data_IF_814919912253
#
_entry.id   IF_814919912253
#
_cell.length_a   1.000
_cell.length_b   1.000
_cell.length_c   1.000
_cell.angle_alpha   90.00
_cell.angle_beta   90.00
_cell.angle_gamma   90.00
#
_symmetry.space_group_name_H-M   'P 1'
#
loop_
_entity.id
_entity.type
_entity.pdbx_description
1 polymer ?
#
# COMPACT_ATOMS: atom_id res chain seq x y z
N UNK A 1 19.01 -8.93 -13.43
CA UNK A 1 18.67 -10.55 -12.71
C UNK A 1 19.44 -11.33 -13.45
N UNK A 2 19.81 -12.46 -12.94
CA UNK A 2 20.46 -13.60 -13.65
C UNK A 2 19.02 -14.43 -13.69
N UNK A 3 19.27 -15.63 -14.48
CA UNK A 3 18.21 -16.50 -15.24
C UNK A 3 17.94 -17.68 -13.65
N UNK A 4 18.90 -18.25 -12.70
CA UNK A 4 18.78 -18.24 -11.69
C UNK A 4 17.86 -17.91 -10.21
N UNK A 5 18.53 -16.22 -10.56
CA UNK A 5 17.56 -15.40 -10.07
C UNK A 5 16.23 -15.47 -10.24
N UNK A 6 15.54 -14.89 -11.08
CA UNK A 6 14.62 -15.56 -11.63
C UNK A 6 13.68 -16.82 -11.44
N UNK A 7 14.58 -18.06 -11.82
CA UNK A 7 13.76 -19.08 -11.43
C UNK A 7 13.38 -18.99 -10.07
N UNK A 8 14.15 -18.56 -8.99
CA UNK A 8 13.71 -18.78 -7.52
C UNK A 8 12.73 -17.84 -6.97
N UNK A 9 12.27 -16.38 -7.38
CA UNK A 9 11.23 -15.49 -7.45
C UNK A 9 9.99 -16.50 -7.95
N UNK A 10 10.15 -16.95 -8.93
CA UNK A 10 9.10 -17.72 -9.94
C UNK A 10 8.85 -18.97 -8.81
N UNK A 11 9.21 -19.48 -8.23
CA UNK A 11 9.43 -20.79 -7.15
C UNK A 11 8.88 -20.14 -5.92
N UNK A 12 9.27 -19.05 -5.60
CA UNK A 12 8.48 -18.57 -4.15
C UNK A 12 7.23 -17.79 -4.30
N UNK A 13 6.98 -17.54 -5.49
CA UNK A 13 5.19 -17.43 -5.85
C UNK A 13 4.62 -18.71 -6.25
N UNK A 14 5.24 -19.56 -6.66
CA UNK A 14 4.72 -21.02 -6.83
C UNK A 14 4.22 -21.65 -5.07
N UNK A 15 5.19 -21.68 -4.77
CA UNK A 15 5.10 -22.03 -3.76
C UNK A 15 4.35 -21.71 -2.61
N UNK A 16 4.14 -20.39 -2.74
CA UNK A 16 3.16 -19.12 -1.83
C UNK A 16 1.75 -20.02 -2.38
N UNK A 17 1.35 -19.78 -3.51
CA UNK A 17 0.33 -19.84 -4.24
C UNK A 17 -0.29 -21.51 -3.67
N UNK A 18 0.40 -22.61 -3.58
CA UNK A 18 0.53 -23.85 -3.22
C UNK A 18 -0.21 -23.70 -1.39
N UNK A 19 0.67 -23.17 -0.89
CA UNK A 19 -0.06 -23.43 0.75
C UNK A 19 -1.19 -22.29 0.57
N UNK A 20 -1.62 -21.25 0.41
CA UNK A 20 -2.73 -20.87 0.53
C UNK A 20 -3.80 -21.98 -0.39
N UNK A 21 -3.51 -22.16 -1.70
CA UNK A 21 -4.29 -23.02 -2.31
C UNK A 21 -4.68 -24.66 -1.35
N UNK A 22 -3.37 -25.09 -0.60
CA UNK A 22 -3.25 -26.22 0.14
C UNK A 22 -4.77 -26.04 1.76
N UNK A 23 -4.45 -24.74 2.22
CA UNK A 23 -4.91 -23.85 3.10
C UNK A 23 -6.62 -23.69 3.12
N UNK A 24 -7.14 -23.34 1.91
CA UNK A 24 -8.01 -23.02 1.25
C UNK A 24 -9.04 -24.18 1.16
N UNK A 25 -8.36 -25.72 0.97
CA UNK A 25 -9.10 -26.86 0.77
C UNK A 25 -8.97 -27.46 2.39
N UNK A 26 -8.26 -27.51 2.69
CA UNK A 26 -7.94 -28.20 4.37
C UNK A 26 -9.06 -27.71 5.51
N UNK A 27 -8.80 -25.92 5.40
CA UNK A 27 -9.94 -25.68 6.34
C UNK A 27 -11.10 -24.73 5.95
N UNK A 28 -10.88 -24.38 5.02
CA UNK A 28 -12.20 -23.30 3.99
C UNK A 28 -11.83 -22.09 4.01
N UNK A 29 -10.40 -21.72 4.71
CA UNK A 29 -10.11 -20.55 4.80
C UNK A 29 -8.21 -20.18 4.67
N UNK A 30 -8.04 -19.04 5.03
CA UNK A 30 -6.65 -19.07 4.93
C UNK A 30 -5.91 -18.92 6.48
N UNK A 31 -4.59 -19.34 6.35
CA UNK A 31 -4.01 -19.18 7.92
C UNK A 31 -2.86 -17.69 7.84
N UNK A 32 -3.57 -16.41 8.15
CA UNK A 32 -2.81 -14.80 7.59
C UNK A 32 -1.58 -14.41 9.16
N UNK A 33 -1.36 -15.48 10.36
CA UNK A 33 -0.91 -15.29 10.85
C UNK A 33 1.16 -14.91 10.51
N UNK A 34 1.04 -15.61 9.06
CA UNK A 34 2.34 -15.07 8.21
C UNK A 34 2.46 -14.12 7.39
N UNK A 35 1.15 -13.35 6.59
CA UNK A 35 1.00 -12.49 5.96
C UNK A 35 1.53 -13.10 4.15
N UNK A 36 1.51 -14.31 4.08
CA UNK A 36 2.23 -15.18 3.06
C UNK A 36 1.19 -14.21 1.85
N UNK A 37 0.02 -14.13 1.69
CA UNK A 37 -0.73 -13.79 0.65
C UNK A 37 -0.54 -11.68 0.44
N UNK A 38 0.61 -11.24 1.10
CA UNK A 38 0.95 -10.05 0.44
C UNK A 38 2.21 -10.45 -0.59
N UNK A 39 3.04 -11.65 -0.16
CA UNK A 39 4.68 -11.59 -0.73
C UNK A 39 4.85 -11.73 -2.06
N UNK A 40 3.98 -12.13 -2.59
CA UNK A 40 3.68 -12.54 -4.45
C UNK A 40 3.87 -10.91 -5.33
N UNK A 41 3.34 -10.07 -4.28
CA UNK A 41 3.12 -8.72 -5.07
C UNK A 41 4.08 -8.53 -5.25
N UNK A 42 5.43 -8.04 -3.99
CA UNK A 42 7.05 -8.08 -4.39
C UNK A 42 7.60 -8.87 -5.57
N UNK A 43 7.60 -10.25 -5.17
CA UNK A 43 8.38 -10.86 -6.38
C UNK A 43 8.14 -10.27 -7.89
N UNK A 44 6.69 -10.18 -8.43
CA UNK A 44 5.99 -10.09 -9.17
C UNK A 44 6.35 -8.73 -9.65
N UNK A 45 6.63 -7.41 -9.02
CA UNK A 45 7.88 -6.87 -8.93
C UNK A 45 9.02 -6.66 -9.59
N UNK A 46 9.65 -7.93 -8.63
CA UNK A 46 11.28 -7.92 -8.77
C UNK A 46 11.50 -8.46 -10.29
N UNK A 47 10.40 -9.64 -10.69
CA UNK A 47 10.58 -10.13 -11.89
C UNK A 47 9.96 -9.22 -13.06
N UNK A 48 9.91 -7.85 -13.12
CA UNK A 48 9.17 -7.17 -13.72
C UNK A 48 8.13 -7.53 -14.82
N UNK A 49 7.32 -8.86 -14.06
CA UNK A 49 6.33 -9.37 -14.91
C UNK A 49 4.62 -8.52 -14.05
N UNK A 50 4.56 -7.78 -14.46
CA UNK A 50 3.47 -6.95 -14.26
C UNK A 50 2.15 -7.08 -14.33
N UNK A 51 2.20 -8.07 -15.25
CA UNK A 51 0.89 -8.23 -15.53
C UNK A 51 0.24 -9.85 -14.72
N UNK A 52 1.35 -10.77 -14.51
CA UNK A 52 1.45 -11.58 -13.53
C UNK A 52 0.96 -11.16 -12.43
N UNK A 53 1.68 -9.80 -12.28
CA UNK A 53 1.16 -9.20 -10.37
C UNK A 53 -0.40 -8.68 -10.42
N UNK A 54 -0.64 -7.99 -11.73
CA UNK A 54 -2.38 -7.42 -11.69
C UNK A 54 -2.91 -8.68 -11.54
N UNK A 55 -2.94 -9.71 -12.15
CA UNK A 55 -3.60 -10.80 -11.86
C UNK A 55 -3.69 -11.74 -10.89
N UNK A 56 -3.05 -11.72 -10.22
CA UNK A 56 -2.73 -11.99 -8.59
C UNK A 56 -3.60 -10.73 -7.76
N UNK A 57 -3.22 -9.71 -7.98
CA UNK A 57 -4.07 -8.89 -6.93
C UNK A 57 -5.34 -8.87 -7.26
N UNK A 58 -5.95 -8.99 -8.74
CA UNK A 58 -7.44 -9.38 -8.90
C UNK A 58 -7.98 -10.53 -8.13
N UNK A 59 -7.17 -11.37 -8.08
CA UNK A 59 -7.64 -12.80 -7.08
C UNK A 59 -7.57 -12.26 -5.82
N UNK A 60 -6.12 -12.03 -5.61
CA UNK A 60 -6.52 -11.26 -3.80
C UNK A 60 -7.60 -11.03 -3.60
N UNK A 61 -7.91 -9.45 -4.27
CA UNK A 61 -8.82 -8.45 -4.10
C UNK A 61 -10.57 -9.43 -4.19
N UNK A 62 -10.43 -9.91 -4.71
CA UNK A 62 -11.56 -10.79 -4.86
C UNK A 62 -11.76 -12.14 -3.49
N UNK A 63 -10.50 -12.30 -3.30
CA UNK A 63 -10.67 -13.50 -2.01
C UNK A 63 -10.35 -12.70 -0.47
N UNK A 64 -10.03 -11.53 -0.20
CA UNK A 64 -9.47 -10.91 0.75
C UNK A 64 -10.51 -9.64 0.65
N UNK A 65 -11.97 -9.18 0.40
CA UNK A 65 -12.41 -8.35 -0.33
C UNK A 65 -12.35 -6.85 1.19
N UNK A 66 -12.20 -7.54 2.48
CA UNK A 66 -11.94 -6.70 3.78
C UNK A 66 -10.55 -6.29 4.30
N UNK A 67 -9.62 -6.79 3.18
CA UNK A 67 -8.47 -6.91 3.64
C UNK A 67 -8.03 -5.45 3.35
N UNK A 68 -7.47 -4.40 4.22
CA UNK A 68 -7.11 -3.38 4.20
C UNK A 68 -5.98 -3.11 3.20
N UNK A 69 -4.88 -4.38 3.97
CA UNK A 69 -3.76 -4.58 3.38
C UNK A 69 -2.55 -3.52 4.08
N UNK A 70 -1.24 -3.53 3.95
CA UNK A 70 0.02 -3.36 4.41
C UNK A 70 0.42 -2.26 3.83
N UNK A 71 0.97 -1.02 4.05
CA UNK A 71 1.20 0.06 4.15
C UNK A 71 2.37 -0.26 2.68
N UNK A 72 3.50 -1.48 2.82
CA UNK A 72 4.59 -1.60 1.80
C UNK A 72 3.39 -2.12 0.51
N UNK A 73 2.76 -3.33 1.24
CA UNK A 73 2.09 -4.25 -0.40
C UNK A 73 0.80 -2.96 -1.11
N UNK A 74 -0.07 -1.93 -0.47
CA UNK A 74 -0.41 -0.89 -0.90
C UNK A 74 0.56 -0.57 -2.09
N UNK A 75 1.56 0.19 -1.60
CA UNK A 75 2.66 1.11 -2.19
C UNK A 75 3.05 0.04 -3.50
N UNK A 76 2.97 -1.44 -3.28
CA UNK A 76 3.97 -2.72 -4.42
C UNK A 76 2.44 -2.18 -5.25
N UNK A 77 1.27 -2.61 -4.79
CA UNK A 77 -0.18 -2.29 -5.89
C UNK A 77 -0.10 -1.37 -6.44
N UNK A 78 0.53 -0.10 -6.41
CA UNK A 78 0.45 0.93 -7.07
C UNK A 78 1.26 0.92 -7.96
N UNK A 79 2.44 0.76 -7.43
CA UNK A 79 3.78 0.02 -9.06
C UNK A 79 3.14 -0.84 -9.72
N UNK A 80 2.62 -1.47 -9.53
CA UNK A 80 2.12 -2.92 -10.31
C UNK A 80 1.07 -2.05 -11.27
N UNK A 81 0.23 -0.91 -10.84
CA UNK A 81 -0.92 -0.50 -11.56
C UNK A 81 -0.62 0.54 -12.53
N UNK A 82 0.88 1.26 -12.03
CA UNK A 82 1.45 2.49 -12.75
C UNK A 82 2.33 1.89 -13.77
N UNK A 83 2.67 0.50 -13.53
CA UNK A 83 3.66 -0.13 -14.74
C UNK A 83 3.15 -0.79 -15.81
N UNK A 84 1.86 -1.05 -15.31
CA UNK A 84 0.69 -1.55 -16.68
C UNK A 84 -0.26 -0.41 -17.20
N UNK A 85 0.22 0.51 -17.11
CA UNK A 85 -0.38 2.36 -17.31
C UNK A 85 -2.28 2.40 -16.77
N UNK A 86 -2.36 1.55 -15.60
CA UNK A 86 -3.52 2.00 -15.33
C UNK A 86 -3.14 3.12 -14.59
N UNK A 87 -3.08 4.32 -14.76
CA UNK A 87 -2.63 5.39 -13.79
C UNK A 87 -3.82 5.76 -13.03
N UNK A 88 -5.34 6.07 -12.91
CA UNK A 88 -6.12 6.30 -12.27
C UNK A 88 -6.26 5.49 -11.25
N UNK A 89 -5.97 4.42 -10.90
CA UNK A 89 -6.25 3.39 -10.25
C UNK A 89 -5.26 2.94 -8.89
N UNK A 90 -3.38 3.68 -9.84
CA UNK A 90 -2.76 3.62 -9.33
C UNK A 90 -2.71 4.99 -8.30
N UNK A 91 -3.12 6.27 -8.72
CA UNK A 91 -3.43 7.23 -8.10
C UNK A 91 -4.27 6.70 -6.53
N UNK A 92 -5.23 6.22 -6.91
CA UNK A 92 -6.18 5.72 -5.78
C UNK A 92 -5.48 4.79 -4.64
N UNK A 93 -4.43 3.87 -5.39
CA UNK A 93 -3.43 2.77 -4.28
C UNK A 93 -2.49 3.63 -3.96
N UNK A 94 -1.98 5.23 -4.24
CA UNK A 94 -0.85 5.53 -3.85
C UNK A 94 -1.73 6.36 -2.61
N UNK A 95 -2.71 6.65 -2.93
CA UNK A 95 -4.05 7.59 -2.00
C UNK A 95 -4.26 7.00 -0.93
N UNK A 96 -4.36 5.23 -0.74
CA UNK A 96 -4.73 4.64 0.30
C UNK A 96 -3.72 4.16 1.14
N UNK A 97 -2.21 4.21 0.55
CA UNK A 97 -0.97 3.95 1.05
C UNK A 97 -0.56 5.23 2.08
N UNK A 98 -1.03 6.44 1.33
CA UNK A 98 -0.83 7.17 2.12
C UNK A 98 -1.29 7.43 3.52
N UNK A 99 -2.92 6.88 3.77
CA UNK A 99 -3.75 6.65 4.47
C UNK A 99 -3.52 5.69 5.54
N UNK A 100 -3.14 4.54 5.04
CA UNK A 100 -2.18 3.58 5.14
C UNK A 100 -1.31 3.77 6.68
N UNK A 101 -0.29 4.43 6.04
CA UNK A 101 1.34 5.44 6.84
C UNK A 101 1.03 6.11 6.44
N UNK A 102 1.13 7.73 6.55
CA UNK A 102 1.71 8.87 5.76
C UNK A 102 3.24 9.25 5.68
N UNK A 103 3.70 8.35 6.40
CA UNK A 103 5.37 8.74 6.16
C UNK A 103 6.03 7.94 5.41
N UNK A 104 5.18 6.90 4.28
CA UNK A 104 5.48 5.78 3.27
C UNK A 104 6.26 6.66 2.02
N UNK A 105 5.37 7.85 1.44
CA UNK A 105 5.81 8.25 0.11
C UNK A 105 6.87 9.14 0.78
N UNK A 106 6.51 9.99 1.98
CA UNK A 106 7.92 10.52 2.44
C UNK A 106 9.24 9.98 1.97
N UNK A 107 9.21 8.91 3.06
CA UNK A 107 10.35 7.53 3.01
C UNK A 107 10.70 7.25 1.83
N UNK A 108 10.03 6.82 0.92
CA UNK A 108 10.30 7.10 -0.76
C UNK A 108 11.35 7.81 -1.58
N UNK A 109 10.96 9.35 -0.97
CA UNK A 109 11.44 10.05 -1.71
C UNK A 109 12.89 10.36 -0.88
N UNK A 110 13.17 9.81 0.03
CA UNK A 110 14.23 10.27 1.11
C UNK A 110 14.13 11.22 1.55
N UNK A 111 12.57 11.99 1.82
CA UNK A 111 13.01 13.15 2.92
C UNK A 111 12.87 12.94 4.49
N UNK A 112 12.98 14.00 4.95
CA UNK A 112 13.08 13.67 6.54
C UNK A 112 12.38 13.37 6.80
N UNK A 113 12.26 12.45 8.14
CA UNK A 113 10.56 12.22 8.69
C UNK A 113 10.65 12.51 9.96
N UNK A 114 9.56 12.93 10.71
CA UNK A 114 9.70 13.52 11.97
C UNK A 114 7.99 12.80 12.50
N UNK A 115 7.63 12.85 13.44
CA UNK A 115 6.96 12.29 14.22
C UNK A 115 5.87 13.26 13.74
N UNK A 116 4.52 12.61 13.25
CA UNK A 116 3.59 14.19 13.27
C UNK A 116 2.23 13.35 14.34
N UNK A 117 2.24 14.80 15.23
CA UNK A 117 1.02 15.20 15.99
C UNK A 117 -0.07 14.25 16.03
N UNK A 118 -0.43 13.21 15.47
CA UNK A 118 -1.68 12.90 14.72
C UNK A 118 -2.18 11.51 15.31
N UNK A 119 -3.51 11.34 15.34
CA UNK A 119 -3.62 9.99 15.85
C UNK A 119 -3.19 9.05 14.46
N UNK A 120 -2.86 7.74 15.56
CA UNK A 120 -2.14 6.88 14.61
C UNK A 120 -2.84 5.29 15.35
N UNK A 121 -3.54 4.43 14.57
CA UNK A 121 -4.53 3.48 14.90
C UNK A 121 -3.62 2.42 15.06
N UNK A 122 -2.95 1.96 14.61
CA UNK A 122 -1.49 1.29 14.70
C UNK A 122 -0.48 1.56 14.72
N UNK A 123 0.93 0.01 14.55
CA UNK A 123 1.89 0.40 14.58
C UNK A 123 2.35 0.84 13.23
N UNK A 124 1.56 0.24 12.18
CA UNK A 124 1.76 -0.20 10.75
C UNK A 124 1.14 1.32 10.23
N UNK A 125 1.01 2.11 11.28
CA UNK A 125 0.57 3.92 11.00
C UNK A 125 1.74 4.81 11.36
N UNK A 126 2.45 3.93 12.27
CA UNK A 126 3.49 5.07 12.84
C UNK A 126 5.07 4.84 11.91
N UNK A 127 5.64 6.23 12.27
CA UNK A 127 7.03 6.52 11.88
C UNK A 127 7.47 4.77 11.58
N UNK A 128 7.64 4.40 12.75
CA UNK A 128 8.36 2.88 12.98
C UNK A 128 8.67 1.92 11.69
N UNK A 129 7.25 2.06 11.39
CA UNK A 129 7.09 0.90 9.84
C UNK A 129 8.46 1.25 8.78
N UNK A 130 8.88 2.41 8.82
CA UNK A 130 9.17 2.76 7.94
C UNK A 130 10.63 2.34 7.83
N UNK A 131 11.15 1.71 8.77
CA UNK A 131 12.40 1.18 8.86
C UNK A 131 12.56 0.37 8.09
N UNK A 132 11.93 -0.06 7.82
CA UNK A 132 11.65 -1.68 6.61
C UNK A 132 11.22 -1.41 5.47
N UNK A 133 10.94 -0.54 5.26
CA UNK A 133 10.35 0.09 3.82
C UNK A 133 11.69 -0.01 2.43
N UNK A 134 11.52 -1.05 1.83
CA UNK A 134 12.99 -1.33 0.80
C UNK A 134 12.75 -0.62 -0.41
N UNK A 135 11.72 0.17 -0.47
CA UNK A 135 11.49 0.97 -1.47
C UNK A 135 12.56 2.37 -1.41
N UNK A 136 12.90 3.11 -2.83
CA UNK A 136 13.46 4.51 -2.54
C UNK A 136 13.38 5.06 -3.99
N UNK A 137 13.57 6.33 -4.26
CA UNK A 137 12.80 7.08 -6.17
C UNK A 137 14.08 7.06 -6.31
N UNK A 138 15.48 6.58 -6.28
CA UNK A 138 16.76 5.98 -6.92
C UNK A 138 16.65 4.89 -7.09
N UNK A 139 16.13 3.85 -6.87
CA UNK A 139 15.89 2.76 -7.87
C UNK A 139 15.73 2.87 -9.60
N UNK A 140 16.63 2.18 -10.44
CA UNK A 140 16.09 2.62 -11.78
C UNK A 140 15.48 2.29 -12.53
N UNK A 141 14.45 0.84 -11.95
CA UNK A 141 13.65 0.52 -12.57
C UNK A 141 12.53 1.37 -11.70
N UNK A 142 12.14 2.31 -11.12
CA UNK A 142 11.31 3.12 -10.50
C UNK A 142 11.21 4.49 -10.72
N UNK A 143 12.19 4.85 -11.89
CA UNK A 143 12.47 6.19 -11.84
C UNK A 143 10.98 6.99 -12.45
N UNK A 144 10.72 6.28 -13.44
CA UNK A 144 9.33 7.04 -14.30
C UNK A 144 8.38 7.04 -13.09
N UNK A 145 8.06 5.54 -12.22
CA UNK A 145 7.32 5.82 -11.55
C UNK A 145 7.76 7.16 -9.95
N UNK A 146 8.59 7.42 -9.74
CA UNK A 146 9.18 8.36 -8.99
C UNK A 146 9.11 9.87 -9.57
N UNK A 147 9.10 9.84 -11.36
CA UNK A 147 8.80 11.37 -11.30
C UNK A 147 7.40 11.65 -11.35
N UNK A 148 6.27 10.95 -12.13
CA UNK A 148 4.69 10.66 -11.82
C UNK A 148 3.88 10.57 -10.55
N UNK A 149 4.94 10.00 -10.05
CA UNK A 149 4.39 10.06 -8.27
C UNK A 149 4.45 11.71 -7.95
N UNK A 150 5.93 11.81 -7.80
CA UNK A 150 6.25 13.37 -7.67
C UNK A 150 5.09 14.57 -7.89
N UNK A 151 5.08 14.19 -9.45
CA UNK A 151 3.89 15.06 -9.85
C UNK A 151 2.61 15.17 -9.19
N UNK A 152 1.90 13.69 -9.19
CA UNK A 152 0.94 13.80 -8.53
C UNK A 152 0.83 14.25 -7.21
N UNK A 153 1.72 13.90 -6.25
CA UNK A 153 1.69 14.07 -5.02
C UNK A 153 2.30 15.73 -4.71
N UNK A 154 2.10 16.50 -5.73
CA UNK A 154 2.05 17.70 -5.78
C UNK A 154 0.74 18.55 -6.60
N UNK A 155 -0.05 18.08 -6.95
CA UNK A 155 -0.79 18.12 -7.26
C UNK A 155 -2.52 18.69 -6.32
N UNK A 156 -2.57 19.90 -6.64
CA UNK A 156 -3.86 20.13 -5.95
C UNK A 156 -4.91 19.31 -5.25
N UNK A 157 -5.59 18.12 -6.27
CA UNK A 157 -6.52 17.58 -5.68
C UNK A 157 -5.47 16.51 -4.89
N UNK A 158 -4.23 16.07 -4.85
CA UNK A 158 -3.46 15.36 -3.94
C UNK A 158 -3.14 16.05 -2.37
N UNK A 159 -2.71 17.10 -2.70
CA UNK A 159 -2.07 18.11 -1.91
C UNK A 159 -3.56 18.58 -0.69
N UNK A 160 -4.70 19.13 -1.12
CA UNK A 160 -6.00 19.57 -0.47
C UNK A 160 -6.35 18.13 0.17
N UNK A 161 -6.72 16.99 -0.82
CA UNK A 161 -7.10 15.78 -0.17
C UNK A 161 -5.71 15.42 1.53
N UNK A 162 -4.67 15.21 1.37
CA UNK A 162 -3.58 15.08 2.20
C UNK A 162 -3.32 16.00 3.31
N UNK A 163 -4.11 17.10 2.98
CA UNK A 163 -4.20 18.36 4.00
C UNK A 163 -5.34 17.95 5.07
N UNK A 164 -6.42 18.09 4.78
CA UNK A 164 -7.83 17.54 5.28
C UNK A 164 -8.21 16.03 6.07
N UNK A 165 -7.30 14.85 5.79
CA UNK A 165 -6.84 13.81 6.43
C UNK A 165 -6.08 14.16 7.34
N UNK A 166 -5.01 14.96 7.64
CA UNK A 166 -4.27 15.06 8.53
C UNK A 166 -4.91 15.95 9.66
N UNK A 167 -5.18 17.31 8.59
CA UNK A 167 -6.37 17.67 10.02
C UNK A 167 -7.53 16.88 11.05
N UNK A 168 -8.12 16.09 9.94
CA UNK A 168 -9.11 15.02 10.39
C UNK A 168 -8.49 14.00 11.93
N UNK A 169 -7.16 13.63 11.56
CA UNK A 169 -6.34 12.56 11.98
C UNK A 169 -5.75 13.36 13.51
N UNK A 170 -5.26 14.66 13.32
CA UNK A 170 -4.52 15.80 14.37
C UNK A 170 -5.79 16.11 15.49
N UNK A 171 -7.34 15.70 15.01
CA UNK A 171 -8.25 16.30 15.57
C UNK A 171 -8.82 14.99 16.40
N UNK A 172 -8.77 14.03 15.48
CA UNK A 172 -8.76 12.19 16.64
C UNK A 172 -7.73 12.13 17.41
N UNK A 173 -6.44 12.87 17.72
CA UNK A 173 -5.92 12.45 18.27
C UNK A 173 -5.89 13.52 20.20
N UNK A 174 -6.88 14.11 19.90
CA UNK A 174 -7.12 14.78 21.30
C UNK A 174 -8.59 15.00 21.54
N UNK A 175 -9.28 14.66 20.39
CA UNK A 175 -10.94 14.75 20.62
C UNK A 175 -11.19 13.27 21.98
N UNK A 176 -12.13 13.78 22.93
CA UNK A 176 -12.58 12.62 24.03
C UNK A 176 -13.66 12.47 23.70
N UNK A 177 -14.78 13.49 23.46
CA UNK A 177 -16.13 12.85 23.04
C UNK A 177 -16.83 11.74 21.75
N UNK A 178 -16.98 10.63 22.23
CA UNK A 178 -17.45 9.63 21.32
C UNK A 178 -17.68 9.56 19.98
N UNK A 179 -19.05 10.95 20.02
CA UNK A 179 -20.09 11.06 19.17
C UNK A 179 -19.02 11.89 17.91
N UNK A 180 -18.17 13.05 18.51
CA UNK A 180 -17.43 13.33 17.25
C UNK A 180 -16.56 12.69 16.87
N UNK A 181 -15.75 11.94 17.82
CA UNK A 181 -14.85 10.81 16.98
C UNK A 181 -15.08 10.07 16.05
N UNK A 182 -16.54 9.88 16.41
CA UNK A 182 -17.21 8.65 15.20
C UNK A 182 -17.53 9.39 13.97
N UNK A 183 -17.92 10.82 14.30
CA UNK A 183 -17.91 11.62 12.91
C UNK A 183 -16.38 11.84 12.50
N UNK A 184 -15.61 11.72 13.10
CA UNK A 184 -14.78 12.29 12.55
C UNK A 184 -13.82 11.06 11.86
N UNK A 185 -13.95 10.14 12.45
CA UNK A 185 -13.70 8.36 11.74
C UNK A 185 -14.57 8.45 10.47
N UNK A 186 -15.75 8.49 10.96
CA UNK A 186 -16.60 8.19 9.20
C UNK A 186 -15.89 9.17 7.91
N UNK A 187 -15.83 10.40 8.33
CA UNK A 187 -15.85 11.70 7.69
C UNK A 187 -14.03 10.68 7.22
N UNK A 188 -13.00 10.42 7.65
CA UNK A 188 -11.72 10.10 6.85
C UNK A 188 -11.98 8.86 6.40
N UNK A 189 -12.94 7.93 6.58
CA UNK A 189 -12.99 6.62 6.08
C UNK A 189 -13.68 7.18 4.35
N UNK A 190 -14.94 8.11 4.45
CA UNK A 190 -14.91 8.49 3.18
C UNK A 190 -14.04 9.24 2.44
N UNK A 191 -13.19 9.72 3.21
CA UNK A 191 -11.95 10.64 2.43
C UNK A 191 -10.80 9.33 2.23
N UNK A 192 -10.83 7.93 2.57
CA UNK A 192 -9.88 7.06 2.30
C UNK A 192 -10.83 6.42 0.98
N UNK A 193 -11.96 6.08 1.07
CA UNK A 193 -12.96 5.25 0.22
C UNK A 193 -13.32 6.02 -1.17
N UNK A 194 -13.40 7.68 -1.48
CA UNK A 194 -14.08 8.23 -2.47
C UNK A 194 -13.23 8.49 -3.25
N UNK A 195 -11.87 8.10 -3.43
CA UNK A 195 -10.91 8.60 -4.11
C UNK A 195 -11.02 8.40 -5.85
N UNK A 196 -11.28 9.67 -6.05
CA UNK A 196 -11.66 9.92 -7.43
C UNK A 196 -10.36 10.75 -7.81
N UNK A 197 -9.21 10.76 -9.02
CA UNK A 197 -8.27 11.35 -8.99
C UNK A 197 -8.18 11.10 -10.45
#
# INVERSE_FOLDING_TARGET
>A
MTPKQRQRLEKKIADVKRVLAAEKRKFGGYDDSRGLRYLPTRYYIQLADYQGGLTYLRWFAKTFPDDIGFPDFLFEWAILLFKAGKLAEAKVKVWQTFCANTYVLDKFFGQPLQPLPKYEWSTMAQLGFTAHFPYTHQQTDLLDMSHWLAEFMTSDTFSTRKARYLTLHQQLLVEEDNEIRCYLHQEADELESQASF
#
